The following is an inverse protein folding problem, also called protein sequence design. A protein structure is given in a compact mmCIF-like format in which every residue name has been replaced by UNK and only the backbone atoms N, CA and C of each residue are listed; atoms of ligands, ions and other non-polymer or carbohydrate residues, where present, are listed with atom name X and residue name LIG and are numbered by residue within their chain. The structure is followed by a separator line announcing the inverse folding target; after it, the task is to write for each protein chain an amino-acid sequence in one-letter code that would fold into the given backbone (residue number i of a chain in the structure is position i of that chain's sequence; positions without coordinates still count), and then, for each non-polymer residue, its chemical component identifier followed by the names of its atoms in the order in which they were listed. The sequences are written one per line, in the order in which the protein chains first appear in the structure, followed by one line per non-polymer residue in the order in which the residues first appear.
data_IF_255149499690
#
_entry.id   IF_255149499690
#
_cell.length_a   1.000
_cell.length_b   1.000
_cell.length_c   1.000
_cell.angle_alpha   90.00
_cell.angle_beta   90.00
_cell.angle_gamma   90.00
#
_symmetry.space_group_name_H-M   'P 1'
#
loop_
_entity.id
_entity.type
_entity.pdbx_description
1 polymer ?
#
# COMPACT_ATOMS: atom_id res chain seq x y z
N UNK A 1 23.71 -17.81 -14.47
CA UNK A 1 22.22 -17.55 -13.93
C UNK A 1 21.69 -16.17 -14.83
N UNK A 2 20.33 -15.96 -15.53
CA UNK A 2 19.89 -14.77 -16.05
C UNK A 2 19.10 -13.89 -15.03
N UNK A 3 19.92 -13.02 -14.37
CA UNK A 3 19.02 -12.24 -13.50
C UNK A 3 17.45 -11.40 -14.08
N UNK A 4 17.53 -10.81 -15.34
CA UNK A 4 16.56 -10.98 -16.14
C UNK A 4 15.10 -11.72 -15.57
N UNK A 5 15.56 -12.95 -15.91
CA UNK A 5 14.04 -13.84 -16.09
C UNK A 5 14.26 -14.46 -14.75
N UNK A 6 15.02 -14.33 -13.77
CA UNK A 6 14.72 -14.76 -12.63
C UNK A 6 13.84 -13.39 -11.67
N UNK A 7 14.52 -12.03 -12.22
CA UNK A 7 13.83 -11.20 -11.35
C UNK A 7 11.93 -11.07 -12.17
N UNK A 8 11.77 -11.45 -13.45
CA UNK A 8 10.84 -11.45 -13.46
C UNK A 8 9.71 -12.49 -13.73
N UNK A 9 10.67 -13.92 -12.96
CA UNK A 9 10.06 -14.82 -12.00
C UNK A 9 9.44 -14.22 -10.66
N UNK A 10 10.20 -13.53 -10.21
CA UNK A 10 9.69 -13.15 -8.80
C UNK A 10 8.74 -12.06 -8.68
N UNK A 11 8.72 -11.35 -10.06
CA UNK A 11 7.50 -10.12 -9.96
C UNK A 11 6.01 -10.88 -9.82
N UNK A 12 6.44 -12.02 -10.80
CA UNK A 12 4.83 -13.24 -11.40
C UNK A 12 4.60 -13.57 -10.03
N UNK A 13 5.96 -14.39 -9.32
CA UNK A 13 5.38 -14.78 -7.81
C UNK A 13 5.01 -14.15 -7.10
N UNK A 14 5.58 -12.83 -6.65
CA UNK A 14 4.90 -11.77 -5.57
C UNK A 14 3.52 -11.65 -5.79
N UNK A 15 2.59 -11.59 -6.50
CA UNK A 15 1.34 -11.79 -7.08
C UNK A 15 0.25 -12.80 -6.30
N UNK A 16 0.99 -13.99 -5.80
CA UNK A 16 0.53 -14.80 -5.16
C UNK A 16 0.23 -14.75 -3.63
N UNK A 17 0.91 -13.55 -3.31
CA UNK A 17 1.21 -13.73 -1.88
C UNK A 17 -0.15 -12.81 -1.41
N UNK A 18 -0.87 -11.53 -2.60
CA UNK A 18 -1.71 -11.15 -2.17
C UNK A 18 -3.00 -12.20 -2.64
N UNK A 19 -2.77 -12.83 -3.92
CA UNK A 19 -3.65 -13.33 -4.32
C UNK A 19 -4.47 -14.69 -3.70
N UNK A 20 -3.58 -15.23 -3.01
CA UNK A 20 -3.54 -16.89 -2.58
C UNK A 20 -2.86 -17.22 -0.72
N UNK A 21 -2.34 -16.00 -0.19
CA UNK A 21 -1.81 -15.94 1.11
C UNK A 21 -2.56 -15.11 1.72
N UNK A 22 -2.67 -13.80 1.67
CA UNK A 22 -3.31 -13.12 2.44
C UNK A 22 -5.16 -13.04 2.54
N UNK A 23 -5.18 -13.28 3.96
CA UNK A 23 -7.09 -13.47 3.89
C UNK A 23 -7.90 -12.67 3.03
N UNK A 24 -8.86 -12.75 2.91
CA UNK A 24 -9.59 -12.02 1.92
C UNK A 24 -10.12 -10.62 2.49
N UNK A 25 -10.27 -10.46 4.12
CA UNK A 25 -10.74 -9.70 4.54
C UNK A 25 -9.96 -8.97 5.11
N UNK A 26 -8.51 -9.04 4.69
CA UNK A 26 -7.36 -8.33 5.00
C UNK A 26 -6.70 -7.78 3.87
N UNK A 27 -6.08 -6.43 4.57
CA UNK A 27 -5.97 -5.43 3.50
C UNK A 27 -4.63 -5.30 3.06
N UNK A 28 -3.51 -5.64 2.05
CA UNK A 28 -2.28 -5.74 1.78
C UNK A 28 -2.43 -5.34 0.41
N UNK A 29 -1.29 -4.63 -0.05
CA UNK A 29 -0.97 -4.18 -1.34
C UNK A 29 0.48 -4.70 -1.27
N UNK A 30 1.34 -5.34 -2.49
CA UNK A 30 2.37 -4.75 -3.08
C UNK A 30 2.35 -4.80 -4.18
N UNK A 31 3.39 -3.66 -4.94
CA UNK A 31 3.34 -3.46 -5.98
C UNK A 31 5.28 -3.03 -6.37
N UNK A 32 5.28 -3.54 -7.33
CA UNK A 32 6.57 -3.66 -8.35
C UNK A 32 6.94 -2.31 -8.98
N UNK A 33 7.40 -1.14 -8.43
CA UNK A 33 7.55 -0.35 -8.85
C UNK A 33 8.62 0.23 -9.89
N UNK A 34 9.66 -0.81 -9.65
CA UNK A 34 10.54 -0.42 -10.81
C UNK A 34 11.33 -1.69 -10.59
N UNK A 35 11.95 -1.93 -12.04
CA UNK A 35 13.07 -3.08 -12.52
C UNK A 35 14.07 -2.70 -13.19
N UNK A 36 14.85 -2.81 -12.72
CA UNK A 36 16.11 -2.67 -13.59
C UNK A 36 17.56 -3.78 -13.72
N UNK A 37 17.58 -3.91 -15.13
CA UNK A 37 18.82 -4.84 -15.38
C UNK A 37 19.45 -4.96 -16.73
N UNK A 38 20.44 -5.32 -17.06
CA UNK A 38 20.85 -5.01 -18.66
C UNK A 38 21.68 -4.02 -18.79
N UNK A 39 22.42 -4.28 -19.95
CA UNK A 39 22.91 -2.85 -20.42
C UNK A 39 22.78 -2.94 -21.81
N UNK A 40 22.87 -4.05 -23.14
CA UNK A 40 23.35 -4.62 -23.85
C UNK A 40 22.60 -5.83 -24.31
N UNK A 41 21.95 -5.91 -25.62
CA UNK A 41 20.61 -7.03 -25.95
C UNK A 41 21.35 -8.18 -26.02
N UNK A 42 22.61 -8.89 -26.22
CA UNK A 42 23.39 -9.44 -26.17
C UNK A 42 24.06 -10.16 -25.06
N UNK A 43 23.98 -9.44 -24.10
CA UNK A 43 25.39 -9.65 -22.39
C UNK A 43 23.73 -9.89 -21.23
N UNK A 44 24.24 -11.05 -21.25
CA UNK A 44 23.37 -11.61 -19.95
C UNK A 44 24.19 -10.74 -18.91
N UNK A 45 23.10 -9.92 -17.81
CA UNK A 45 23.56 -8.81 -16.54
C UNK A 45 23.97 -9.71 -15.36
N UNK A 46 24.83 -9.13 -14.81
CA UNK A 46 25.67 -9.91 -13.44
C UNK A 46 24.18 -9.60 -12.01
N UNK A 47 23.70 -8.97 -12.34
CA UNK A 47 22.46 -8.20 -11.61
C UNK A 47 21.01 -7.96 -11.64
N UNK A 48 20.40 -8.42 -10.83
CA UNK A 48 18.62 -6.98 -11.00
C UNK A 48 18.50 -6.52 -9.89
N UNK A 49 17.57 -5.06 -10.02
CA UNK A 49 17.41 -4.69 -8.94
C UNK A 49 15.66 -3.98 -9.45
N UNK A 50 14.94 -4.48 -8.11
CA UNK A 50 13.47 -4.28 -8.12
C UNK A 50 12.98 -3.45 -7.10
N UNK A 51 12.54 -2.35 -7.09
CA UNK A 51 12.01 -1.31 -5.74
C UNK A 51 10.32 -1.86 -5.72
N UNK A 52 9.98 -2.09 -4.42
CA UNK A 52 8.89 -2.64 -4.09
C UNK A 52 7.93 -1.79 -3.03
N UNK A 53 6.96 -1.17 -3.24
CA UNK A 53 5.60 -0.25 -2.22
C UNK A 53 4.93 -1.50 -2.01
N UNK A 54 4.98 -1.46 -0.26
CA UNK A 54 4.13 -2.46 0.61
C UNK A 54 2.98 -1.70 1.43
N UNK A 55 2.22 -1.84 1.14
CA UNK A 55 0.82 -1.32 1.96
C UNK A 55 0.10 -2.30 2.87
N UNK A 56 -0.16 -1.73 3.91
CA UNK A 56 -1.21 -2.58 4.77
C UNK A 56 -1.91 -1.41 5.89
N UNK A 57 -3.06 -2.00 6.24
CA UNK A 57 -3.66 -1.56 7.17
C UNK A 57 -3.22 -1.54 8.58
N UNK A 58 -2.49 -3.18 8.40
CA UNK A 58 -2.29 -3.87 10.26
C UNK A 58 -0.92 -3.92 10.15
N UNK A 59 -0.28 -3.81 11.44
CA UNK A 59 1.35 -4.12 11.10
C UNK A 59 1.90 -6.08 10.91
N UNK A 60 0.56 -6.49 11.54
CA UNK A 60 0.46 -8.14 11.67
C UNK A 60 0.71 -8.61 9.85
N UNK A 61 0.04 -8.01 9.39
CA UNK A 61 -0.26 -7.97 7.71
C UNK A 61 1.10 -7.80 7.31
N UNK A 62 1.62 -6.38 7.50
CA UNK A 62 2.74 -6.14 6.86
C UNK A 62 3.57 -7.06 7.34
N UNK A 63 4.28 -7.37 8.39
CA UNK A 63 5.22 -8.47 8.64
C UNK A 63 4.86 -9.82 7.96
N UNK A 64 4.04 -10.00 7.71
CA UNK A 64 3.53 -11.63 7.06
C UNK A 64 3.90 -11.18 5.71
N UNK A 65 3.02 -10.01 4.80
CA UNK A 65 4.02 -9.49 3.93
C UNK A 65 5.11 -9.20 3.64
N UNK A 66 6.09 -8.60 4.65
CA UNK A 66 7.72 -8.65 3.92
C UNK A 66 8.25 -10.23 3.91
N UNK A 67 7.97 -11.14 5.23
CA UNK A 67 8.39 -12.26 4.99
C UNK A 67 8.29 -13.00 3.99
N UNK A 68 6.41 -13.09 3.45
CA UNK A 68 6.54 -13.70 2.64
C UNK A 68 7.39 -13.29 0.99
N UNK A 69 7.84 -11.88 0.42
CA UNK A 69 8.37 -11.09 -0.08
C UNK A 69 9.77 -11.99 0.04
N UNK A 70 10.48 -11.68 1.06
CA UNK A 70 11.96 -12.48 1.12
C UNK A 70 12.09 -13.98 0.87
N UNK A 71 10.56 -14.60 1.25
CA UNK A 71 10.58 -16.01 1.13
C UNK A 71 10.22 -16.24 -0.24
N UNK A 72 9.32 -15.68 -1.10
CA UNK A 72 9.16 -15.42 -2.60
C UNK A 72 10.43 -15.26 -3.34
N UNK A 73 11.17 -14.27 -3.00
CA UNK A 73 12.32 -14.13 -3.98
C UNK A 73 13.71 -15.10 -3.56
N UNK A 74 13.50 -15.24 -2.22
CA UNK A 74 14.93 -16.16 -2.04
C UNK A 74 14.43 -18.18 -3.04
N UNK A 75 13.17 -17.86 -2.01
CA UNK A 75 12.75 -19.43 -3.00
C UNK A 75 12.68 -19.25 -4.75
N UNK A 76 12.36 -18.17 -5.41
CA UNK A 76 12.78 -18.29 -6.99
C UNK A 76 14.09 -18.34 -7.23
N UNK A 77 14.53 -17.55 -6.19
CA UNK A 77 16.44 -18.23 -7.06
C UNK A 77 16.48 -19.51 -7.03
N UNK A 78 16.79 -19.87 -5.97
CA UNK A 78 16.79 -20.83 -5.23
C UNK A 78 16.32 -22.20 -6.08
N UNK A 79 15.77 -22.07 -6.35
CA UNK A 79 14.62 -22.73 -7.46
C UNK A 79 15.33 -23.04 -9.05
N UNK A 80 15.97 -21.84 -9.48
CA UNK A 80 16.61 -21.16 -10.39
C UNK A 80 18.24 -21.73 -10.40
N UNK A 81 18.57 -22.50 -9.53
CA UNK A 81 19.68 -22.58 -9.03
C UNK A 81 20.90 -21.56 -8.94
N UNK A 82 20.37 -20.80 -8.26
CA UNK A 82 21.11 -19.60 -7.88
C UNK A 82 21.70 -20.19 -6.74
N UNK A 83 23.37 -19.95 -6.53
CA UNK A 83 23.73 -20.26 -5.94
C UNK A 83 23.90 -19.54 -4.39
N UNK A 84 24.03 -19.84 -2.74
CA UNK A 84 23.31 -19.67 -1.93
C UNK A 84 23.94 -18.20 -1.54
N UNK A 85 25.15 -17.86 -1.74
CA UNK A 85 26.34 -16.56 -1.96
C UNK A 85 25.38 -15.56 -2.79
N UNK A 86 24.67 -15.86 -3.78
CA UNK A 86 24.19 -14.86 -4.88
C UNK A 86 23.03 -14.97 -4.92
N UNK A 87 21.85 -15.49 -3.73
CA UNK A 87 20.67 -15.10 -3.05
C UNK A 87 20.27 -13.60 -3.11
N UNK A 88 18.73 -13.26 -3.76
CA UNK A 88 18.83 -11.83 -3.50
C UNK A 88 18.80 -11.42 -1.83
N UNK A 89 19.27 -10.11 -1.88
CA UNK A 89 19.05 -9.63 -0.60
C UNK A 89 17.51 -9.00 -0.71
N UNK A 90 17.11 -8.69 0.24
CA UNK A 90 15.48 -7.20 0.57
C UNK A 90 16.10 -7.25 1.62
N UNK A 91 16.19 -5.92 1.53
CA UNK A 91 16.45 -4.44 2.11
C UNK A 91 14.93 -3.85 2.18
N UNK A 92 14.96 -3.74 3.69
CA UNK A 92 13.29 -2.85 3.98
C UNK A 92 14.05 -1.35 4.51
N UNK A 93 12.94 -0.86 4.07
CA UNK A 93 13.63 0.88 4.79
C UNK A 93 13.01 0.73 6.05
N UNK A 94 14.23 1.45 6.94
CA UNK A 94 13.83 1.72 8.27
C UNK A 94 12.51 2.92 8.36
N UNK A 95 12.58 3.32 7.28
CA UNK A 95 11.73 4.82 7.36
C UNK A 95 10.23 4.12 6.69
N UNK A 96 8.83 4.21 7.53
CA UNK A 96 7.60 3.41 6.90
C UNK A 96 6.31 4.17 7.71
N UNK A 97 5.42 4.61 7.08
CA UNK A 97 4.27 5.42 7.25
C UNK A 97 3.74 4.40 8.28
N UNK A 98 2.93 4.68 9.44
CA UNK A 98 2.77 4.17 10.18
C UNK A 98 1.16 4.57 9.88
N UNK A 99 0.24 3.54 9.59
CA UNK A 99 -1.89 3.60 9.37
C UNK A 99 -2.17 4.88 9.94
N UNK A 100 -3.00 5.60 9.71
CA UNK A 100 -3.75 7.05 10.24
C UNK A 100 -4.86 5.91 10.94
N UNK A 101 -4.96 6.46 11.80
CA UNK A 101 -6.20 5.24 12.16
C UNK A 101 -6.88 6.30 13.68
N UNK A 102 -8.25 6.82 12.87
CA UNK A 102 -8.95 7.31 13.91
C UNK A 102 -9.36 6.66 15.41
N UNK A 103 -9.27 7.41 17.02
CA UNK A 103 -9.78 7.36 17.85
C UNK A 103 -11.08 7.60 17.69
N UNK A 104 -11.59 5.98 17.90
CA UNK A 104 -13.30 5.70 17.85
C UNK A 104 -14.57 6.50 18.52
N UNK A 105 -13.77 6.78 20.14
CA UNK A 105 -14.51 7.76 20.78
C UNK A 105 -14.70 9.24 20.34
N UNK A 106 -13.51 9.99 19.80
CA UNK A 106 -13.32 11.04 19.75
C UNK A 106 -13.81 11.15 18.47
N UNK A 107 -13.99 10.59 16.88
CA UNK A 107 -14.45 10.26 15.67
C UNK A 107 -16.21 10.81 16.32
N UNK A 108 -16.85 9.75 16.94
CA UNK A 108 -18.04 9.91 17.17
C UNK A 108 -18.98 11.31 18.32
N UNK A 109 -17.53 11.71 19.16
CA UNK A 109 -17.82 12.41 19.63
C UNK A 109 -18.22 13.71 18.75
N UNK A 110 -17.28 14.24 17.61
CA UNK A 110 -16.84 14.73 16.41
C UNK A 110 -18.12 15.26 15.74
N UNK A 111 -18.73 13.72 15.12
CA UNK A 111 -19.71 13.29 14.46
C UNK A 111 -20.71 13.81 15.21
N UNK A 112 -20.97 13.57 16.17
CA UNK A 112 -22.65 14.14 16.84
C UNK A 112 -22.27 15.17 16.84
N UNK A 113 -21.42 16.15 16.91
CA UNK A 113 -21.16 17.55 17.11
C UNK A 113 -21.72 18.32 15.55
N UNK A 114 -20.78 17.87 14.38
CA UNK A 114 -20.90 17.79 13.19
C UNK A 114 -22.36 17.88 12.85
N UNK A 115 -23.06 16.73 13.12
CA UNK A 115 -24.76 16.19 12.96
C UNK A 115 -25.12 17.29 13.45
N UNK A 116 -25.22 18.24 14.79
CA UNK A 116 -26.01 18.74 15.53
C UNK A 116 -25.78 20.24 14.90
N UNK A 117 -24.52 20.51 14.39
CA UNK A 117 -24.32 22.34 13.65
C UNK A 117 -24.74 22.37 12.59
N UNK A 118 -24.41 21.55 11.95
CA UNK A 118 -24.43 20.92 10.26
C UNK A 118 -25.72 20.20 9.81
N UNK A 119 -26.25 19.63 10.64
CA UNK A 119 -27.17 18.34 9.77
C UNK A 119 -26.70 17.46 9.41
N UNK A 120 -27.71 15.98 9.67
CA UNK A 120 -27.53 14.76 9.09
C UNK A 120 -26.38 14.73 7.54
N UNK A 121 -26.86 15.55 7.01
CA UNK A 121 -26.31 15.53 4.94
C UNK A 121 -25.31 16.47 4.87
N UNK A 122 -24.43 16.93 6.29
CA UNK A 122 -22.86 17.13 6.54
C UNK A 122 -22.02 16.53 6.47
N UNK A 123 -22.39 14.70 6.58
CA UNK A 123 -21.65 13.70 6.95
C UNK A 123 -21.64 12.96 5.68
N UNK A 124 -20.61 12.75 4.72
CA UNK A 124 -20.56 11.67 3.98
C UNK A 124 -19.73 10.67 4.14
N UNK A 125 -19.99 9.41 4.44
CA UNK A 125 -19.21 8.37 4.55
C UNK A 125 -18.54 7.36 3.41
N UNK A 126 -17.15 7.82 3.23
CA UNK A 126 -16.32 7.37 2.47
C UNK A 126 -17.07 6.07 1.63
N UNK A 127 -16.99 5.81 0.56
CA UNK A 127 -17.62 4.52 -0.28
C UNK A 127 -15.97 4.00 -0.14
N UNK A 128 -15.28 4.38 -0.43
CA UNK A 128 -14.00 3.26 -0.53
C UNK A 128 -12.72 4.33 0.38
N UNK A 129 -12.27 3.44 1.14
CA UNK A 129 -11.14 3.90 2.12
C UNK A 129 -9.66 3.46 1.04
N UNK A 130 -8.80 4.59 0.88
CA UNK A 130 -7.52 4.41 0.55
C UNK A 130 -6.71 3.72 1.36
N UNK A 131 -5.68 3.49 0.72
CA UNK A 131 -4.41 2.79 1.00
C UNK A 131 -3.09 3.98 0.79
N UNK A 132 -3.39 5.56 0.27
CA UNK A 132 -2.38 6.53 0.66
C UNK A 132 -1.98 6.97 1.78
N UNK A 133 -0.28 6.91 1.62
CA UNK A 133 0.52 6.81 3.22
C UNK A 133 0.39 8.63 3.24
N UNK A 134 0.34 8.95 4.32
CA UNK A 134 0.39 10.10 5.04
C UNK A 134 1.05 10.45 6.38
N UNK A 135 1.21 11.80 6.51
CA UNK A 135 2.37 12.06 7.91
C UNK A 135 1.79 12.22 9.11
N UNK A 136 0.53 12.30 8.73
CA UNK A 136 -0.60 12.26 10.18
C UNK A 136 -0.46 11.34 11.21
N UNK A 137 -0.42 10.10 10.80
CA UNK A 137 0.00 8.64 12.12
C UNK A 137 0.98 9.02 12.47
N UNK A 138 2.38 10.17 12.80
CA UNK A 138 3.40 10.29 12.79
C UNK A 138 3.38 11.14 14.26
N UNK A 139 2.47 11.74 14.46
CA UNK A 139 2.21 12.64 15.51
C UNK A 139 1.13 12.23 16.37
N UNK A 140 0.47 10.61 16.17
CA UNK A 140 -0.42 10.40 16.90
C UNK A 140 -0.15 8.59 17.39
N UNK A 141 0.45 8.44 17.07
CA UNK A 141 1.24 6.69 17.07
C UNK A 141 2.22 6.79 18.65
N UNK A 142 3.37 7.39 18.44
CA UNK A 142 4.39 7.01 19.53
C UNK A 142 4.46 8.82 20.03
N UNK A 143 4.17 9.25 20.90
CA UNK A 143 3.21 8.49 21.80
C UNK A 143 1.44 8.67 21.62
N UNK A 144 1.09 7.32 21.58
CA UNK A 144 -0.27 7.76 21.06
C UNK A 144 -1.22 9.01 21.92
N UNK A 145 -1.67 9.56 20.91
CA UNK A 145 -2.63 10.84 21.01
C UNK A 145 -4.14 10.68 20.23
N UNK A 146 -5.23 10.80 21.03
CA UNK A 146 -6.32 10.51 20.46
C UNK A 146 -6.94 11.58 19.39
N UNK A 147 -7.02 11.46 18.08
CA UNK A 147 -7.15 11.88 16.77
C UNK A 147 -7.76 11.81 16.29
N UNK A 148 -8.11 12.19 14.98
CA UNK A 148 -8.98 12.30 14.03
C UNK A 148 -8.76 13.05 12.75
N UNK A 149 -8.30 12.55 12.07
CA UNK A 149 -8.52 12.81 10.54
C UNK A 149 -9.64 12.40 9.51
N UNK A 150 -9.80 13.40 8.97
CA UNK A 150 -11.30 13.61 8.30
C UNK A 150 -10.88 14.48 7.25
N UNK A 151 -12.02 14.59 5.85
CA UNK A 151 -11.93 15.15 4.60
C UNK A 151 -13.01 16.16 4.31
N UNK A 152 -12.48 17.50 4.23
CA UNK A 152 -13.64 17.84 3.68
C UNK A 152 -13.77 18.67 1.99
N UNK A 153 -15.26 18.24 1.82
CA UNK A 153 -15.34 18.53 0.23
C UNK A 153 -15.33 19.53 -0.33
N UNK A 154 -14.44 20.04 -1.41
CA UNK A 154 -14.39 21.46 -1.97
C UNK A 154 -15.39 21.12 -2.72
N UNK A 155 -15.78 20.33 -3.38
CA UNK A 155 -16.42 20.62 -4.98
C UNK A 155 -17.56 20.92 -4.66
N UNK A 156 -18.53 22.08 -5.38
CA UNK A 156 -19.64 22.78 -5.18
C UNK A 156 -21.40 21.28 -5.55
N UNK A 157 -22.19 21.28 -4.53
CA UNK A 157 -22.94 20.34 -4.96
C UNK A 157 -23.26 20.18 -6.60
N UNK A 158 -23.45 21.07 -7.08
CA UNK A 158 -24.23 21.08 -8.54
C UNK A 158 -22.96 20.83 -10.03
N UNK A 159 -21.48 20.62 -8.95
CA UNK A 159 -20.82 20.05 -10.05
C UNK A 159 -20.77 18.59 -10.26
N UNK A 160 -21.27 18.20 -8.77
CA UNK A 160 -20.91 16.95 -8.64
C UNK A 160 -22.21 16.19 -9.51
N UNK A 161 -23.31 16.90 -8.90
CA UNK A 161 -24.96 16.55 -9.64
C UNK A 161 -24.84 16.36 -11.49
N UNK A 162 -24.05 17.45 -11.62
CA UNK A 162 -23.85 17.35 -13.00
C UNK A 162 -23.10 16.16 -13.52
N UNK A 163 -21.72 15.89 -12.90
CA UNK A 163 -21.06 14.72 -13.13
C UNK A 163 -21.49 13.48 -13.10
N UNK A 164 -22.53 13.28 -12.28
CA UNK A 164 -23.16 12.20 -11.94
C UNK A 164 -24.65 11.68 -13.18
N UNK A 165 -24.46 13.10 -13.78
CA UNK A 165 -25.73 13.19 -15.00
C UNK A 165 -24.92 12.87 -16.09
N UNK A 166 -23.61 12.62 -16.43
CA UNK A 166 -22.58 12.28 -17.35
C UNK A 166 -21.97 13.56 -17.96
N UNK A 167 -22.11 14.78 -17.16
CA UNK A 167 -21.34 15.83 -17.62
C UNK A 167 -19.70 15.54 -17.48
N UNK A 168 -18.91 16.73 -17.23
CA UNK A 168 -17.61 16.47 -17.12
C UNK A 168 -17.42 16.02 -15.74
N UNK A 169 -16.22 15.11 -15.58
CA UNK A 169 -15.91 14.76 -14.65
C UNK A 169 -15.58 15.47 -13.30
N UNK A 170 -15.47 15.29 -11.92
CA UNK A 170 -14.68 16.20 -11.21
C UNK A 170 -13.06 15.79 -11.12
N UNK A 171 -12.75 17.10 -10.83
CA UNK A 171 -11.19 17.21 -10.75
C UNK A 171 -10.23 16.71 -9.72
#
# INVERSE_FOLDING_TARGET
KDPIVIGAQIINNLQTIISRELAPRDSGVITVGSFHSGTKHNIISDRAQLQLTVRSLNPEVRQQLLSAIERVAIGTARTAGVAEELLPEVLVSEFSYPPTVNDSGLARRLKGVLVEKMGENALVEPTETGMGAEDFGFFTTDPYIPSVYFSVGGTPREDIELAEAGGPPIP
#
